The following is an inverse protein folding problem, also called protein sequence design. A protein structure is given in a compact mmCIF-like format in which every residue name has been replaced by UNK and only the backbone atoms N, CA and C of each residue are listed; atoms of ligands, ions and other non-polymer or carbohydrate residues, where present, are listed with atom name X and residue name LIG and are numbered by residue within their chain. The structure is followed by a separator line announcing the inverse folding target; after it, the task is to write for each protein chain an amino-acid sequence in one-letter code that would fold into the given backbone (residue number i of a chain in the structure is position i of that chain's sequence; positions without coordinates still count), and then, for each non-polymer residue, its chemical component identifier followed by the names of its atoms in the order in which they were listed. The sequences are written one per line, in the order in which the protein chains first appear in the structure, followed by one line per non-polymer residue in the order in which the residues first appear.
data_IF_807883380176
#
_entry.id   IF_807883380176
#
_cell.length_a   1.000
_cell.length_b   1.000
_cell.length_c   1.000
_cell.angle_alpha   90.00
_cell.angle_beta   90.00
_cell.angle_gamma   90.00
#
_symmetry.space_group_name_H-M   'P 1'
#
loop_
_entity.id
_entity.type
_entity.pdbx_description
1 polymer ?
#
# COMPACT_ATOMS: atom_id res chain seq x y z
N UNK A 1 -7.67 -14.22 20.25
CA UNK A 1 -5.65 -14.11 20.30
C UNK A 1 -5.46 -13.12 19.24
N UNK A 2 -5.89 -13.62 18.10
CA UNK A 2 -5.39 -12.77 16.41
C UNK A 2 -5.09 -11.27 17.01
N UNK A 3 -5.84 -10.70 17.78
CA UNK A 3 -5.89 -8.95 17.46
C UNK A 3 -5.05 -8.65 18.24
N UNK A 4 -4.47 -9.17 19.67
CA UNK A 4 -3.11 -8.97 20.28
C UNK A 4 -2.07 -9.04 19.63
N UNK A 5 -2.26 -10.05 18.48
CA UNK A 5 -0.53 -10.17 17.19
C UNK A 5 -0.63 -9.01 16.49
N UNK A 6 -1.47 -8.91 15.51
CA UNK A 6 -1.58 -7.78 14.55
C UNK A 6 -1.30 -6.10 15.46
N UNK A 7 -2.12 -6.01 16.45
CA UNK A 7 -2.08 -4.46 17.22
C UNK A 7 -0.92 -4.50 17.98
N UNK A 8 0.11 -3.71 17.66
CA UNK A 8 1.62 -3.86 18.76
C UNK A 8 1.37 -2.70 19.63
N UNK A 9 2.44 -2.98 21.02
CA UNK A 9 2.23 -1.61 21.19
C UNK A 9 2.48 -0.28 20.83
N UNK A 10 1.77 0.56 21.23
CA UNK A 10 2.10 1.90 20.45
C UNK A 10 2.86 2.70 21.75
N UNK A 11 3.53 3.30 20.94
CA UNK A 11 4.40 4.76 21.59
C UNK A 11 3.54 5.72 21.72
N UNK A 12 2.92 5.76 20.67
CA UNK A 12 1.85 7.52 20.58
C UNK A 12 0.61 6.96 19.78
N UNK A 13 -0.28 7.55 19.85
CA UNK A 13 -1.92 7.23 19.20
C UNK A 13 -1.58 8.75 18.68
N UNK A 14 -2.68 8.43 17.49
CA UNK A 14 -3.12 9.34 16.61
C UNK A 14 -4.48 9.25 16.08
N UNK A 15 -5.13 10.25 16.25
CA UNK A 15 -6.98 10.13 16.06
C UNK A 15 -6.67 11.29 14.39
N UNK A 16 -6.92 10.07 13.52
CA UNK A 16 -7.43 10.80 12.17
C UNK A 16 -9.40 11.40 11.84
N UNK A 17 -8.81 12.34 11.51
CA UNK A 17 -10.52 13.03 11.01
C UNK A 17 -11.32 12.18 10.71
N UNK A 18 -10.76 11.13 10.31
CA UNK A 18 -12.05 9.87 9.45
C UNK A 18 -12.30 9.20 10.48
N UNK A 19 -11.92 8.74 12.00
CA UNK A 19 -11.91 8.24 12.99
C UNK A 19 -11.22 7.14 12.68
N UNK A 20 -10.32 6.92 12.00
CA UNK A 20 -8.89 6.25 11.60
C UNK A 20 -8.00 6.29 12.70
N UNK A 21 -7.63 5.25 13.98
CA UNK A 21 -6.67 5.30 14.85
C UNK A 21 -5.09 4.75 14.34
N UNK A 22 -4.17 5.13 14.41
CA UNK A 22 -3.04 5.47 14.11
C UNK A 22 -1.85 5.11 15.59
N UNK A 23 -1.48 4.06 15.78
CA UNK A 23 -0.05 3.47 16.09
C UNK A 23 0.87 3.80 15.54
N UNK A 24 1.75 4.39 16.22
CA UNK A 24 3.02 4.83 16.24
C UNK A 24 4.08 3.26 16.71
N UNK A 25 4.21 2.76 16.15
CA UNK A 25 5.10 1.21 16.76
C UNK A 25 6.34 1.41 16.50
N UNK A 26 7.54 0.77 17.40
CA UNK A 26 8.19 0.77 17.10
C UNK A 26 8.88 0.15 15.90
N UNK A 27 10.21 0.41 15.41
CA UNK A 27 10.23 -0.26 13.70
C UNK A 27 10.69 -1.12 13.66
N UNK A 28 11.47 -2.03 14.89
CA UNK A 28 12.17 -3.49 15.31
C UNK A 28 10.29 -4.03 15.32
N UNK A 29 9.33 -3.36 16.27
CA UNK A 29 8.27 -4.61 16.65
C UNK A 29 7.05 -4.19 15.24
N UNK A 30 7.33 -3.80 14.30
CA UNK A 30 5.97 -3.67 13.29
C UNK A 30 5.94 -4.96 12.74
N UNK A 31 4.74 -5.35 12.53
CA UNK A 31 4.47 -7.24 11.87
C UNK A 31 5.60 -7.70 11.32
N UNK A 32 6.14 -6.75 10.16
CA UNK A 32 6.86 -7.39 9.28
C UNK A 32 7.71 -8.33 10.14
N UNK A 33 8.67 -7.99 11.10
CA UNK A 33 9.76 -8.93 11.93
C UNK A 33 8.99 -9.91 12.90
N UNK A 34 7.90 -10.09 12.52
CA UNK A 34 7.48 -11.34 13.04
C UNK A 34 7.99 -12.27 11.76
N UNK A 35 7.90 -12.11 10.80
CA UNK A 35 8.38 -12.95 10.08
C UNK A 35 9.69 -13.98 10.27
N UNK A 36 9.90 -15.14 10.23
CA UNK A 36 11.08 -15.66 10.69
C UNK A 36 12.33 -15.30 9.69
N UNK A 37 11.90 -15.25 8.20
CA UNK A 37 13.13 -14.92 6.95
C UNK A 37 13.53 -13.51 7.23
N UNK A 38 13.14 -12.43 8.11
CA UNK A 38 13.33 -11.22 8.70
C UNK A 38 14.23 -11.40 9.99
N UNK A 39 14.54 -12.38 10.26
CA UNK A 39 15.16 -12.50 11.67
C UNK A 39 16.63 -12.03 11.48
N UNK A 40 17.26 -12.35 10.54
CA UNK A 40 18.78 -11.78 10.04
C UNK A 40 19.34 -11.13 9.28
N UNK A 41 18.15 -10.34 9.23
CA UNK A 41 18.80 -8.87 8.28
C UNK A 41 18.58 -7.76 8.77
N UNK A 42 19.39 -6.96 9.01
CA UNK A 42 19.73 -5.38 9.47
C UNK A 42 19.03 -4.24 8.37
N UNK A 43 17.70 -4.37 8.97
CA UNK A 43 16.84 -3.17 8.77
C UNK A 43 17.51 -2.18 9.95
N UNK A 44 17.41 -0.57 9.19
CA UNK A 44 17.57 0.30 10.03
C UNK A 44 16.42 1.50 9.41
N UNK A 45 15.53 1.70 10.64
CA UNK A 45 14.58 3.06 10.18
C UNK A 45 15.25 4.48 9.65
N UNK A 46 16.44 4.57 9.59
CA UNK A 46 17.08 5.58 9.29
C UNK A 46 17.21 5.42 7.31
N UNK A 47 17.11 3.81 7.32
CA UNK A 47 17.90 3.23 5.95
C UNK A 47 16.03 4.15 4.34
N UNK A 48 17.14 4.90 3.43
CA UNK A 48 16.19 5.37 2.13
C UNK A 48 16.75 4.81 1.10
N UNK A 49 15.89 4.33 -0.11
CA UNK A 49 16.41 4.34 -1.32
C UNK A 49 17.67 5.27 -1.43
N UNK A 50 18.93 4.13 -2.11
CA UNK A 50 19.74 4.84 -2.31
C UNK A 50 20.17 5.88 -3.65
N UNK A 51 19.33 5.46 -4.17
CA UNK A 51 18.78 6.29 -5.96
C UNK A 51 17.46 7.34 -5.82
N UNK A 52 18.34 8.44 -6.08
CA UNK A 52 16.87 9.65 -6.17
C UNK A 52 16.99 9.03 -7.74
N UNK A 53 15.64 8.36 -7.87
CA UNK A 53 14.84 8.19 -9.41
C UNK A 53 14.72 9.68 -9.79
N UNK A 54 15.23 9.88 -10.60
CA UNK A 54 15.45 10.87 -11.75
C UNK A 54 14.40 10.64 -13.01
N UNK A 55 12.93 10.55 -12.45
CA UNK A 55 11.92 10.70 -13.37
C UNK A 55 12.17 11.84 -14.20
N UNK A 56 12.56 12.24 -15.36
CA UNK A 56 12.79 13.11 -16.12
C UNK A 56 11.12 14.10 -15.86
N UNK A 57 12.01 14.81 -15.97
CA UNK A 57 10.99 16.43 -15.71
C UNK A 57 10.54 16.22 -16.74
N UNK A 58 9.27 16.11 -17.47
CA UNK A 58 8.69 16.41 -18.56
C UNK A 58 8.25 17.99 -18.19
N UNK A 59 8.95 18.76 -18.92
CA UNK A 59 8.06 20.37 -18.24
C UNK A 59 6.93 20.40 -17.92
N UNK A 60 6.48 21.02 -16.48
CA UNK A 60 5.55 21.07 -16.32
C UNK A 60 4.58 22.12 -16.82
N UNK A 61 4.54 22.07 -18.15
CA UNK A 61 3.07 22.42 -18.39
C UNK A 61 1.52 21.80 -18.02
N UNK A 62 1.97 23.33 -16.43
CA UNK A 62 1.19 23.03 -15.66
C UNK A 62 -0.38 23.68 -16.02
N UNK A 63 -0.52 22.94 -16.58
CA UNK A 63 -2.61 22.52 -16.17
C UNK A 63 -2.82 23.28 -14.78
N UNK A 64 -3.63 24.31 -14.56
CA UNK A 64 -3.81 24.96 -13.08
C UNK A 64 -4.34 24.84 -12.40
N UNK A 65 -4.96 22.95 -13.22
CA UNK A 65 -5.99 22.16 -12.24
C UNK A 65 -5.59 20.91 -11.47
N UNK A 66 -4.35 20.40 -12.15
CA UNK A 66 -3.63 19.57 -12.03
C UNK A 66 -2.83 19.42 -10.43
N UNK A 67 -3.13 18.84 -9.68
CA UNK A 67 -2.28 19.28 -7.82
C UNK A 67 -2.10 17.76 -7.30
N UNK A 68 -0.94 17.21 -6.94
CA UNK A 68 -0.23 16.74 -5.97
C UNK A 68 -0.98 16.46 -4.66
N UNK A 69 -1.61 15.57 -4.30
CA UNK A 69 -2.59 15.60 -3.04
C UNK A 69 -1.08 15.60 -1.82
N UNK A 70 -1.31 16.51 -0.61
CA UNK A 70 -0.59 15.90 0.36
C UNK A 70 -0.88 14.62 1.33
N UNK A 71 -0.56 13.83 1.58
CA UNK A 71 -0.17 12.47 1.86
C UNK A 71 0.49 12.95 3.03
N UNK A 72 0.12 12.41 4.66
CA UNK A 72 0.53 12.28 5.83
C UNK A 72 -0.20 12.79 6.90
N UNK A 73 0.49 12.39 7.87
CA UNK A 73 -0.49 13.02 9.23
C UNK A 73 0.35 14.15 9.69
N UNK A 74 -0.90 14.84 10.13
CA UNK A 74 -0.94 15.96 10.76
C UNK A 74 0.06 16.06 11.57
N UNK A 75 1.28 17.35 12.40
CA UNK A 75 1.77 17.09 12.99
C UNK A 75 3.16 16.68 13.11
N UNK A 76 3.29 16.29 12.10
CA UNK A 76 4.65 15.75 11.56
C UNK A 76 4.64 14.71 11.79
N UNK A 77 3.78 13.23 12.32
CA UNK A 77 3.63 11.98 12.09
C UNK A 77 4.14 11.26 13.38
N UNK A 78 4.58 10.47 13.14
CA UNK A 78 5.47 9.45 14.59
C UNK A 78 6.48 9.69 14.89
N UNK A 79 6.94 9.69 16.05
CA UNK A 79 8.22 9.78 16.46
C UNK A 79 9.53 9.20 15.97
N UNK A 80 11.06 9.71 15.40
CA UNK A 80 11.91 9.07 15.18
C UNK A 80 12.02 7.48 15.78
N UNK A 81 12.18 6.55 14.77
CA UNK A 81 12.34 5.25 15.16
C UNK A 81 11.18 4.46 15.17
N UNK A 82 9.48 5.26 15.02
CA UNK A 82 8.76 4.56 15.07
C UNK A 82 8.18 4.50 13.93
N UNK A 83 6.68 3.60 13.39
CA UNK A 83 6.24 3.66 12.22
C UNK A 83 4.82 4.19 12.53
N UNK A 84 3.64 4.51 11.44
CA UNK A 84 2.26 4.55 12.15
C UNK A 84 1.69 2.99 10.98
N UNK A 85 1.02 2.56 11.98
CA UNK A 85 0.34 1.47 11.48
C UNK A 85 -1.39 1.86 11.90
N UNK A 86 -2.45 1.49 11.00
CA UNK A 86 -3.58 1.59 11.50
C UNK A 86 -4.09 0.62 12.44
N UNK A 87 -4.66 0.93 13.65
CA UNK A 87 -5.00 -0.19 14.20
C UNK A 87 -6.27 -0.84 13.74
N UNK A 88 -6.60 -2.22 13.68
CA UNK A 88 -7.33 -2.95 13.50
C UNK A 88 -8.14 -3.60 14.51
N UNK A 89 -9.41 -3.63 14.28
CA UNK A 89 -10.77 -3.65 15.89
C UNK A 89 -11.52 -5.23 15.09
N UNK A 90 -11.99 -5.49 16.78
CA UNK A 90 -12.77 -7.00 15.93
C UNK A 90 -13.69 -6.62 14.61
N UNK A 91 -14.22 -5.88 14.11
CA UNK A 91 -15.02 -5.50 13.00
C UNK A 91 -14.57 -5.91 11.79
N UNK A 92 -12.75 -5.05 11.93
CA UNK A 92 -12.21 -4.86 10.51
C UNK A 92 -11.68 -6.72 10.50
N UNK A 93 -11.50 -7.05 11.37
CA UNK A 93 -11.38 -8.73 11.22
C UNK A 93 -12.35 -9.50 10.89
N UNK A 94 -13.74 -9.34 11.46
CA UNK A 94 -14.69 -10.02 10.76
C UNK A 94 -15.18 -9.54 9.34
N UNK A 95 -15.01 -8.37 8.55
CA UNK A 95 -15.29 -7.55 7.87
C UNK A 95 -14.47 -7.77 6.86
N UNK A 96 -13.02 -8.50 6.95
CA UNK A 96 -12.06 -9.51 6.08
C UNK A 96 -12.25 -10.53 6.00
N UNK A 97 -12.64 -11.24 7.13
CA UNK A 97 -13.18 -12.78 6.83
C UNK A 97 -14.27 -13.08 5.94
N UNK A 98 -15.37 -11.88 5.96
CA UNK A 98 -16.63 -11.93 4.84
C UNK A 98 -16.03 -11.41 3.86
N UNK A 99 -14.98 -10.74 3.30
CA UNK A 99 -14.57 -10.04 1.58
C UNK A 99 -13.43 -10.98 1.45
N UNK A 100 -13.02 -12.13 2.00
CA UNK A 100 -11.80 -12.10 1.76
C UNK A 100 -12.50 -13.91 0.88
N UNK A 101 -13.66 -13.93 1.14
CA UNK A 101 -14.76 -15.35 0.87
C UNK A 101 -15.12 -15.07 -0.42
N UNK A 102 -15.26 -13.94 -0.98
CA UNK A 102 -15.41 -13.26 -2.35
C UNK A 102 -14.60 -13.03 -3.53
N UNK A 103 -13.53 -11.84 -2.63
CA UNK A 103 -12.26 -11.82 -3.65
C UNK A 103 -11.51 -12.65 -4.53
N UNK A 104 -11.82 -13.10 -5.54
CA UNK A 104 -11.09 -13.87 -6.25
C UNK A 104 -10.43 -13.02 -7.01
N UNK A 105 -9.44 -13.01 -7.20
CA UNK A 105 -8.31 -12.06 -8.00
C UNK A 105 -8.39 -12.54 -9.32
N UNK A 106 -9.68 -12.90 -9.77
CA UNK A 106 -8.97 -13.46 -11.18
C UNK A 106 -10.03 -12.09 -12.32
N UNK A 107 -9.41 -11.53 -13.35
CA UNK A 107 -9.39 -10.70 -14.02
C UNK A 107 -10.66 -11.08 -15.22
N UNK A 108 -10.99 -12.01 -15.08
CA UNK A 108 -12.14 -12.95 -15.92
C UNK A 108 -13.67 -13.16 -15.13
N UNK A 109 -13.65 -12.59 -13.63
CA UNK A 109 -15.00 -12.65 -12.85
C UNK A 109 -15.65 -11.71 -13.90
N UNK A 110 -17.45 -12.62 -13.53
CA UNK A 110 -18.46 -11.77 -14.40
C UNK A 110 -18.88 -10.66 -13.34
N UNK A 111 -18.73 -9.18 -14.15
CA UNK A 111 -19.51 -8.19 -13.10
C UNK A 111 -18.20 -7.73 -13.10
N UNK A 112 -16.89 -8.09 -13.45
CA UNK A 112 -15.73 -6.70 -13.07
C UNK A 112 -15.42 -6.24 -14.75
N UNK A 113 -15.19 -5.22 -14.59
CA UNK A 113 -14.64 -3.87 -15.71
C UNK A 113 -13.38 -3.10 -15.04
N UNK A 114 -12.05 -3.26 -16.17
CA UNK A 114 -10.83 -2.77 -15.88
C UNK A 114 -10.41 -1.86 -17.45
N UNK A 115 -9.59 -0.81 -17.23
CA UNK A 115 -9.33 -0.38 -17.67
C UNK A 115 -7.29 -0.97 -17.79
N UNK A 116 -6.40 -1.53 -18.56
CA UNK A 116 -5.16 -2.02 -18.33
C UNK A 116 -4.63 -1.36 -19.31
N UNK A 117 -3.43 -0.60 -19.08
CA UNK A 117 -2.19 -0.53 -20.05
C UNK A 117 -1.10 -1.75 -19.25
N UNK A 118 -0.72 -3.01 -20.37
CA UNK A 118 0.13 -3.93 -20.08
C UNK A 118 1.23 -3.92 -20.91
N UNK A 119 2.23 -4.19 -20.46
CA UNK A 119 3.59 -4.28 -21.43
C UNK A 119 3.48 -5.79 -22.24
N UNK A 120 4.00 -5.70 -23.34
CA UNK A 120 4.25 -6.88 -24.34
C UNK A 120 4.57 -8.05 -23.58
N UNK A 121 3.90 -8.78 -23.95
CA UNK A 121 4.38 -10.16 -22.66
C UNK A 121 5.94 -10.79 -24.01
N UNK A 122 7.05 -11.20 -23.10
CA UNK A 122 8.58 -11.10 -23.56
C UNK A 122 9.21 -11.26 -22.02
N UNK A 123 10.64 -11.71 -22.51
CA UNK A 123 11.59 -11.93 -21.52
C UNK A 123 12.28 -10.78 -20.72
N UNK A 124 11.48 -9.70 -20.89
CA UNK A 124 11.69 -8.08 -20.81
C UNK A 124 12.14 -8.19 -19.23
N UNK A 125 13.40 -7.85 -18.73
CA UNK A 125 13.35 -7.72 -17.50
C UNK A 125 13.18 -5.91 -16.92
N UNK A 126 11.85 -5.96 -16.14
CA UNK A 126 11.95 -4.37 -15.50
C UNK A 126 12.58 -4.65 -14.19
N UNK A 127 13.28 -2.92 -13.89
CA UNK A 127 14.25 -2.95 -12.72
C UNK A 127 12.73 -2.09 -11.92
N UNK A 128 11.47 -1.92 -12.08
CA UNK A 128 10.38 -1.12 -11.97
C UNK A 128 9.00 -0.99 -12.28
N UNK A 129 8.26 -0.30 -11.80
CA UNK A 129 7.23 0.47 -12.48
C UNK A 129 6.95 2.14 -11.77
N UNK A 130 6.59 2.54 -12.53
CA UNK A 130 5.87 3.75 -11.94
C UNK A 130 4.68 4.64 -12.58
N UNK A 131 3.81 4.94 -11.89
CA UNK A 131 2.63 6.30 -12.31
C UNK A 131 3.59 7.58 -11.79
N UNK A 132 3.54 8.34 -12.35
CA UNK A 132 3.61 9.45 -11.99
C UNK A 132 2.18 10.13 -11.77
N UNK A 133 1.20 10.25 -12.20
CA UNK A 133 -0.29 11.01 -12.04
C UNK A 133 -1.09 9.46 -11.67
N UNK A 134 -1.38 9.17 -10.65
CA UNK A 134 -2.44 7.99 -10.79
C UNK A 134 -3.59 9.18 -9.67
N UNK A 135 -5.00 9.28 -10.58
CA UNK A 135 -6.10 10.72 -10.16
C UNK A 135 -6.97 9.82 -9.24
N UNK A 136 -7.09 10.41 -8.17
CA UNK A 136 -7.50 10.17 -7.34
C UNK A 136 -9.26 10.42 -7.66
N UNK A 137 -9.67 9.39 -7.79
CA UNK A 137 -11.49 9.40 -7.41
C UNK A 137 -11.72 8.97 -6.21
N UNK A 138 -13.11 8.97 -5.56
CA UNK A 138 -14.47 8.22 -5.28
C UNK A 138 -15.14 8.00 -6.03
N UNK A 139 -14.89 6.94 -6.64
CA UNK A 139 -16.35 6.19 -7.45
C UNK A 139 -17.14 5.17 -5.82
N UNK A 140 -18.43 5.70 -6.04
CA UNK A 140 -19.57 5.16 -5.51
C UNK A 140 -19.40 3.48 -5.27
N UNK A 141 -19.19 2.71 -4.37
CA UNK A 141 -19.09 1.06 -4.20
C UNK A 141 -20.01 0.86 -2.96
N UNK A 142 -20.66 0.19 -3.41
CA UNK A 142 -21.73 -0.77 -2.35
C UNK A 142 -21.88 -2.42 -2.35
N UNK A 143 -22.13 -2.69 -0.88
CA UNK A 143 -22.08 -4.39 -0.91
C UNK A 143 -20.58 -4.92 -0.58
N UNK A 144 -20.52 -5.63 -1.44
CA UNK A 144 -19.57 -6.29 -1.95
C UNK A 144 -18.41 -5.56 -3.33
N UNK A 145 -19.06 -4.91 -3.62
CA UNK A 145 -18.18 -3.90 -5.04
C UNK A 145 -16.73 -2.84 -4.37
N UNK A 146 -16.14 -3.03 -5.08
CA UNK A 146 -14.62 -2.34 -4.88
C UNK A 146 -14.45 -1.43 -5.75
N UNK A 147 -13.60 -0.35 -5.83
CA UNK A 147 -13.36 0.54 -7.02
C UNK A 147 -11.31 0.52 -6.97
N UNK A 148 -10.62 0.30 -7.92
CA UNK A 148 -9.46 0.64 -7.70
C UNK A 148 -8.40 1.63 -8.80
N UNK A 149 -7.81 1.83 -8.33
CA UNK A 149 -6.21 2.40 -9.47
C UNK A 149 -5.07 1.74 -8.77
N UNK A 150 -4.58 1.51 -9.62
CA UNK A 150 -3.34 0.59 -9.03
C UNK A 150 -1.90 0.60 -10.06
N UNK A 151 -0.95 0.17 -9.92
CA UNK A 151 0.21 -0.54 -10.31
C UNK A 151 0.74 -1.40 -10.01
N UNK A 152 1.31 -2.41 -10.87
CA UNK A 152 1.58 -4.13 -10.61
C UNK A 152 2.66 -4.37 -11.36
N UNK A 153 3.35 -4.78 -10.27
CA UNK A 153 4.54 -5.74 -10.89
C UNK A 153 4.25 -7.31 -10.86
N UNK A 154 4.29 -7.75 -11.59
CA UNK A 154 4.28 -9.33 -11.62
C UNK A 154 5.27 -10.31 -12.02
N UNK A 155 5.66 -11.42 -11.66
CA UNK A 155 6.39 -12.42 -11.95
C UNK A 155 5.37 -13.65 -11.38
N UNK A 156 4.79 -14.46 -12.65
CA UNK A 156 4.41 -15.87 -12.51
C UNK A 156 2.79 -14.95 -11.69
N UNK A 157 3.30 -16.12 -11.00
CA UNK A 157 2.08 -16.01 -9.57
C UNK A 157 2.34 -15.36 -8.49
N UNK A 158 3.39 -14.31 -8.66
CA UNK A 158 3.67 -13.30 -7.23
C UNK A 158 3.79 -12.13 -7.87
N UNK A 159 2.96 -11.01 -7.37
CA UNK A 159 2.90 -9.45 -7.80
C UNK A 159 2.94 -8.52 -6.52
N UNK A 160 3.09 -7.42 -6.71
CA UNK A 160 3.26 -6.43 -5.89
C UNK A 160 2.24 -5.12 -6.29
N UNK A 161 1.35 -4.89 -5.75
CA UNK A 161 -0.18 -3.96 -5.96
C UNK A 161 0.54 -2.94 -5.04
N UNK A 162 0.17 -1.19 -5.58
CA UNK A 162 -0.29 -0.04 -4.71
C UNK A 162 -0.86 0.79 -5.83
N UNK A 163 -1.65 1.49 -4.71
CA UNK A 163 -2.51 2.51 -5.01
C UNK A 163 -3.59 3.31 -4.53
N UNK A 164 -4.53 2.70 -4.92
CA UNK A 164 -5.94 3.92 -3.95
C UNK A 164 -6.93 2.68 -4.50
N UNK A 165 -7.98 1.75 -3.45
CA UNK A 165 -9.23 1.16 -3.43
C UNK A 165 -10.38 2.02 -2.36
N UNK A 166 -11.36 2.32 -3.23
CA UNK A 166 -12.68 1.89 -2.39
C UNK A 166 -13.20 0.81 -1.97
N UNK A 167 -13.20 0.65 -0.60
CA UNK A 167 -13.89 -0.98 -0.60
C UNK A 167 -14.89 -0.66 0.85
N UNK A 168 -15.82 -0.54 0.32
CA UNK A 168 -17.00 -0.44 2.22
C UNK A 168 -17.12 -2.30 2.63
N UNK A 169 -16.58 -2.93 1.89
CA UNK A 169 -16.73 -4.30 2.44
C UNK A 169 -15.96 -4.72 2.97
N UNK A 170 -14.34 -4.13 3.02
CA UNK A 170 -13.29 -4.16 3.55
C UNK A 170 -12.94 -3.05 4.74
N UNK A 171 -13.45 -1.62 4.87
CA UNK A 171 -12.86 -0.67 5.10
C UNK A 171 -14.15 -0.42 6.11
N UNK A 172 -15.50 -0.90 5.76
CA UNK A 172 -16.31 -0.47 6.72
C UNK A 172 -16.95 1.00 6.56
N UNK A 173 -16.22 1.92 5.31
CA UNK A 173 -16.44 3.51 4.79
C UNK A 173 -16.41 3.30 3.31
N UNK A 174 -16.92 4.21 3.44
CA UNK A 174 -16.80 4.70 1.51
C UNK A 174 -15.42 5.94 1.31
N UNK A 175 -14.80 5.43 1.96
CA UNK A 175 -13.30 6.61 1.99
C UNK A 175 -12.42 5.85 0.66
N UNK A 176 -11.52 6.40 0.09
CA UNK A 176 -10.60 6.25 -1.36
C UNK A 176 -9.48 6.34 0.18
N UNK A 177 -8.75 5.06 0.14
CA UNK A 177 -8.01 4.59 0.50
C UNK A 177 -6.74 4.04 -0.27
N UNK A 178 -5.98 4.68 0.62
CA UNK A 178 -3.80 4.01 -0.20
C UNK A 178 -3.83 2.53 0.71
N UNK A 179 -3.87 1.43 -0.55
CA UNK A 179 -3.59 0.17 -0.22
C UNK A 179 -2.26 0.04 -0.57
N UNK A 180 -1.70 -1.31 -0.28
CA UNK A 180 -0.98 -2.36 -0.64
C UNK A 180 -0.82 -3.66 -0.67
N UNK A 181 -1.14 -4.28 -1.80
CA UNK A 181 -1.44 -6.04 -1.88
C UNK A 181 -0.25 -6.76 -2.59
N UNK A 182 -0.04 -7.76 -1.97
CA UNK A 182 1.10 -8.72 -2.60
C UNK A 182 0.67 -10.02 -2.60
N UNK A 183 0.79 -10.33 -3.52
CA UNK A 183 0.71 -11.92 -3.35
C UNK A 183 2.07 -12.59 -4.10
N UNK A 184 2.38 -13.79 -3.04
CA UNK A 184 3.19 -14.69 -3.18
C UNK A 184 2.89 -16.18 -2.91
N UNK A 185 3.50 -16.80 -3.88
CA UNK A 185 2.98 -18.42 -4.14
C UNK A 185 3.89 -19.48 -2.77
N UNK A 186 4.60 -18.35 -2.04
CA UNK A 186 5.32 -19.51 -0.99
C UNK A 186 4.40 -18.45 0.10
N UNK A 187 3.45 -19.55 0.51
CA UNK A 187 2.83 -19.43 1.97
C UNK A 187 3.34 -18.40 3.13
N UNK A 188 3.47 -17.80 3.55
CA UNK A 188 4.09 -16.66 5.05
C UNK A 188 3.30 -17.91 6.26
N UNK A 189 2.19 -17.84 5.80
CA UNK A 189 1.19 -18.34 7.22
C UNK A 189 0.22 -19.05 6.88
N UNK A 190 0.20 -20.70 7.63
CA UNK A 190 -1.06 -20.85 7.46
C UNK A 190 -2.27 -20.89 5.48
N UNK A 191 -1.36 -21.28 4.73
CA UNK A 191 -1.72 -21.31 3.54
C UNK A 191 -2.48 -19.87 2.86
N UNK A 192 -2.42 -18.94 3.73
CA UNK A 192 -2.17 -17.33 2.82
C UNK A 192 -1.07 -17.54 2.02
N UNK A 193 -1.22 -17.06 0.77
CA UNK A 193 -0.37 -16.62 -0.32
C UNK A 193 -0.97 -14.95 -0.77
N UNK A 194 -1.21 -14.32 -0.19
CA UNK A 194 -1.68 -13.15 -0.02
C UNK A 194 -1.30 -12.06 1.07
N UNK A 195 -1.04 -11.04 1.02
CA UNK A 195 -0.61 -9.94 2.02
C UNK A 195 -1.35 -8.49 1.34
N UNK A 196 -2.53 -8.05 2.19
CA UNK A 196 -3.32 -7.09 2.39
C UNK A 196 -2.76 -5.87 3.20
N UNK A 197 -2.01 -4.96 2.90
CA UNK A 197 -1.61 -3.35 4.12
C UNK A 197 -1.05 -4.81 5.79
N UNK A 198 -1.43 -3.75 6.21
CA UNK A 198 -0.13 -4.65 7.92
C UNK A 198 -1.12 -5.60 8.29
N UNK A 199 -1.93 -5.92 7.51
CA UNK A 199 -2.71 -7.37 8.08
C UNK A 199 -1.72 -8.86 8.46
N UNK A 200 -0.33 -8.44 7.70
CA UNK A 200 0.32 -9.66 7.56
C UNK A 200 1.65 -9.27 7.54
N UNK A 201 2.70 -10.27 8.06
CA UNK A 201 4.47 -9.65 7.85
C UNK A 201 4.98 -9.67 6.73
N UNK A 202 4.40 -8.68 5.94
CA UNK A 202 4.59 -9.17 4.30
C UNK A 202 5.86 -7.92 4.09
N UNK A 203 5.52 -6.56 4.70
CA UNK A 203 6.29 -5.57 4.11
C UNK A 203 6.55 -5.01 5.12
N UNK A 204 8.15 -3.84 5.08
CA UNK A 204 8.77 -3.11 6.05
C UNK A 204 8.39 -1.57 5.77
N UNK A 205 7.23 -1.28 6.48
CA UNK A 205 7.05 0.28 6.51
C UNK A 205 8.64 1.01 7.29
N UNK A 206 9.20 2.15 6.60
CA UNK A 206 10.65 3.00 7.33
C UNK A 206 9.70 4.06 7.54
N UNK A 207 8.92 4.82 6.57
CA UNK A 207 8.50 6.19 6.83
C UNK A 207 7.37 6.70 8.15
N UNK A 208 7.73 7.54 9.15
CA UNK A 208 7.21 7.86 10.51
C UNK A 208 5.91 8.45 10.16
N UNK A 209 5.29 9.28 9.29
CA UNK A 209 4.97 10.15 9.14
C UNK A 209 3.39 9.44 7.55
N UNK A 210 3.51 8.90 7.23
CA UNK A 210 2.36 8.13 6.19
C UNK A 210 2.14 6.49 6.38
N UNK A 211 1.04 6.00 7.08
CA UNK A 211 0.51 5.43 7.06
C UNK A 211 -0.36 4.72 5.95
N UNK A 212 -0.05 3.36 5.55
CA UNK A 212 -1.04 2.17 4.80
C UNK A 212 -2.44 2.62 5.34
N UNK A 213 -3.61 1.45 4.53
CA UNK A 213 -4.81 2.15 4.61
C UNK A 213 -5.33 3.76 4.60
N UNK A 214 -4.33 4.94 4.37
CA UNK A 214 -4.48 5.88 4.66
C UNK A 214 -5.74 6.50 4.28
N UNK A 215 -6.85 6.89 4.28
CA UNK A 215 -7.78 7.83 3.70
C UNK A 215 -7.64 9.56 3.64
N UNK A 216 -7.84 9.14 1.48
CA UNK A 216 -7.53 10.40 1.02
C UNK A 216 -8.40 11.32 1.34
N UNK A 217 -8.14 12.81 1.78
CA UNK A 217 -8.98 14.01 2.06
C UNK A 217 -9.38 15.15 1.01
N UNK A 218 -8.84 14.95 -0.06
CA UNK A 218 -9.14 15.42 -1.27
C UNK A 218 -9.00 14.58 -2.40
N UNK A 219 -10.42 14.45 -3.30
CA UNK A 219 -10.45 13.90 -4.17
C UNK A 219 -10.50 14.47 -5.82
N UNK A 220 -10.55 14.17 -6.72
CA UNK A 220 -10.64 14.94 -7.81
C UNK A 220 -11.70 14.89 -8.01
N UNK A 221 -12.22 15.77 -8.59
CA UNK A 221 -14.04 16.45 -8.99
C UNK A 221 -13.96 16.52 -10.49
N UNK A 222 -15.15 15.69 -11.11
CA UNK A 222 -15.58 16.63 -12.50
C UNK A 222 -15.17 17.82 -13.16
N UNK A 223 -14.63 18.19 -13.77
CA UNK A 223 -14.58 19.78 -14.26
C UNK A 223 -13.93 20.73 -13.29
N UNK A 224 -13.11 20.24 -12.38
CA UNK A 224 -12.76 21.00 -11.12
C UNK A 224 -11.15 20.50 -11.27
N UNK A 225 -10.72 20.56 -10.06
CA UNK A 225 -9.28 19.84 -9.25
C UNK A 225 -9.24 18.57 -9.62
N UNK A 226 -8.26 18.04 -10.35
CA UNK A 226 -7.64 17.02 -10.30
C UNK A 226 -6.43 16.86 -9.42
N UNK A 227 -6.69 16.12 -8.31
CA UNK A 227 -5.60 15.42 -7.24
C UNK A 227 -5.22 14.42 -8.01
N UNK A 228 -4.32 14.13 -7.85
CA UNK A 228 -3.28 12.95 -8.11
C UNK A 228 -2.14 11.92 -6.82
N UNK A 229 -1.78 10.58 -6.84
CA UNK A 229 -0.73 10.46 -6.23
C UNK A 229 -0.17 9.94 -6.65
N UNK A 230 1.05 9.75 -6.69
CA UNK A 230 2.80 9.46 -7.51
C UNK A 230 2.64 8.03 -6.90
N UNK A 231 3.05 7.01 -7.97
CA UNK A 231 3.85 5.73 -7.22
C UNK A 231 5.02 4.88 -8.05
N UNK A 232 5.28 4.53 -7.58
CA UNK A 232 7.05 4.18 -8.05
C UNK A 232 6.89 2.52 -7.14
N UNK A 233 7.03 1.30 -8.24
CA UNK A 233 7.75 0.09 -7.47
C UNK A 233 9.40 -0.30 -8.17
N UNK A 234 10.04 0.03 -7.28
CA UNK A 234 11.29 -0.12 -7.96
C UNK A 234 12.47 -1.40 -7.06
N UNK A 235 12.95 -2.28 -7.64
CA UNK A 235 13.92 -2.98 -7.31
C UNK A 235 15.34 -2.28 -7.24
N UNK A 236 15.66 -2.55 -5.73
CA UNK A 236 16.95 -2.22 -5.35
C UNK A 236 17.53 -3.76 -4.60
N UNK A 237 18.80 -4.05 -5.41
CA UNK A 237 19.60 -4.94 -5.25
C UNK A 237 18.58 -6.56 -4.78
N UNK A 238 18.49 -6.85 -3.55
CA UNK A 238 17.74 -8.39 -2.91
C UNK A 238 16.34 -7.70 -2.70
N UNK A 239 16.01 -6.44 -2.79
CA UNK A 239 14.90 -5.86 -1.76
C UNK A 239 13.66 -4.67 -2.96
N UNK A 240 12.49 -4.82 -3.10
CA UNK A 240 11.60 -4.02 -3.98
C UNK A 240 11.82 -2.71 -2.61
N UNK A 241 11.46 -1.65 -3.33
CA UNK A 241 11.27 -0.09 -2.91
C UNK A 241 9.94 0.35 -3.35
N UNK A 242 8.78 0.24 -2.65
CA UNK A 242 8.01 0.84 -3.44
C UNK A 242 8.00 2.68 -2.64
N UNK A 243 7.83 3.55 -3.61
CA UNK A 243 7.80 5.02 -3.69
C UNK A 243 6.87 5.27 -3.93
N UNK A 244 5.64 5.71 -2.99
CA UNK A 244 4.22 6.60 -3.80
C UNK A 244 4.70 8.23 -3.07
N UNK A 245 5.19 8.54 -4.04
CA UNK A 245 5.63 9.81 -3.49
C UNK A 245 4.21 10.97 -2.94
N UNK A 246 4.58 11.30 -1.89
CA UNK A 246 5.66 11.59 -1.27
C UNK A 246 6.22 10.62 -0.48
N UNK A 247 5.39 9.19 -0.11
CA UNK A 247 5.29 7.96 0.46
C UNK A 247 7.08 6.81 -0.07
N UNK A 248 7.34 6.31 0.64
CA UNK A 248 8.42 5.58 0.63
C UNK A 248 8.20 4.14 1.47
N UNK A 249 7.84 3.17 1.30
CA UNK A 249 8.18 1.82 1.58
C UNK A 249 9.26 0.81 1.56
N UNK A 250 9.87 0.08 2.22
CA UNK A 250 10.85 -0.95 1.46
C UNK A 250 10.26 -2.16 1.48
N UNK A 251 9.82 -2.75 0.77
CA UNK A 251 8.79 -4.10 0.07
C UNK A 251 10.26 -4.84 0.34
N UNK A 252 10.40 -5.65 1.51
CA UNK A 252 11.78 -6.66 1.85
C UNK A 252 10.76 -8.15 0.87
N UNK A 253 11.16 -8.15 -0.25
CA UNK A 253 10.76 -9.33 -0.65
C UNK A 253 12.02 -10.22 -1.28
N UNK A 254 12.32 -11.47 -0.66
CA UNK A 254 12.92 -12.39 -1.05
C UNK A 254 12.26 -13.13 -1.89
N UNK A 255 12.41 -12.47 -3.39
CA UNK A 255 12.30 -13.43 -4.32
C UNK A 255 13.43 -14.83 -4.46
N UNK A 256 13.21 -15.83 -3.62
CA UNK A 256 13.73 -16.46 -3.90
C UNK A 256 14.65 -17.64 -5.32
N UNK A 257 15.18 -16.23 -5.56
CA UNK A 257 16.47 -17.20 -6.68
C UNK A 257 16.49 -18.73 -6.32
N UNK A 258 15.64 -19.66 -7.51
CA UNK A 258 16.48 -20.38 -7.99
C UNK A 258 16.98 -20.30 -9.08
#
# INVERSE_FOLDING_TARGET
MQLKLLNKPAVKTIHTEYGDIIDCVDFYKQPAFDHPLLKNHTFHYGMKPSTPFHVGARDQDSSNFTKPVSIGLKGGGCPIGTVPIRRITKEDLIRERLSSRTMSSDDNTPGAHYAVARTRSGSNKFLGAGAQEISLHNPHASGSQYSAAKIKIQNGPDSIEVGWRVDPSLYGDSQTRLFIRLDVSFSFQAGQSHCFNTRCPGFIIVRSDIPLDWAFHRISQPFGDIFFITAYIVKVKCFYLLRIFPILFVLSFFFLSQ
#
